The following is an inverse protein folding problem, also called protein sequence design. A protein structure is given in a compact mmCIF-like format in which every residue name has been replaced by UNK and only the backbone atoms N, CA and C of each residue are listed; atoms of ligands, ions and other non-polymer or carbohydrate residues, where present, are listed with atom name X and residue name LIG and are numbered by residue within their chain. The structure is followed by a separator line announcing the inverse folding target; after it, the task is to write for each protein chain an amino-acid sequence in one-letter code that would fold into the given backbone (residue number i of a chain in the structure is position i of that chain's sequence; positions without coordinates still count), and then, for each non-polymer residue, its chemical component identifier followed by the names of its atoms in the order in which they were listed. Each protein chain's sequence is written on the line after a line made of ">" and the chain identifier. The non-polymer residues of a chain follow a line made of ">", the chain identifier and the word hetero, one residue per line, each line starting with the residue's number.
data_IF_356035709741
#
_entry.id   IF_356035709741
#
_cell.length_a   1.000
_cell.length_b   1.000
_cell.length_c   1.000
_cell.angle_alpha   90.00
_cell.angle_beta   90.00
_cell.angle_gamma   90.00
#
_symmetry.space_group_name_H-M   'P 1'
#
loop_
_entity.id
_entity.type
_entity.pdbx_description
1 polymer ?
#
# COMPACT_ATOMS: atom_id res chain seq x y z
N UNK A 1 8.65 -1.03 -42.68
CA UNK A 1 9.05 -1.32 -41.67
C UNK A 1 10.42 -1.15 -41.98
N UNK A 2 10.97 -2.46 -42.65
CA UNK A 2 12.94 -2.19 -42.48
C UNK A 2 13.21 -0.59 -42.67
N UNK A 3 12.53 0.46 -43.74
CA UNK A 3 12.80 1.99 -44.04
C UNK A 3 13.03 2.25 -42.38
N UNK A 4 12.07 2.24 -41.37
CA UNK A 4 12.52 2.87 -40.05
C UNK A 4 13.39 2.26 -39.16
N UNK A 5 13.56 1.40 -39.07
CA UNK A 5 14.78 0.61 -38.29
C UNK A 5 15.69 0.66 -38.96
N UNK A 6 15.81 0.82 -40.64
CA UNK A 6 17.29 1.47 -41.37
C UNK A 6 17.34 2.83 -41.44
N UNK A 7 16.60 3.49 -40.89
CA UNK A 7 16.34 5.30 -40.73
C UNK A 7 17.45 5.42 -38.76
N UNK A 8 17.04 4.81 -38.01
CA UNK A 8 17.18 4.81 -36.74
C UNK A 8 18.97 3.73 -36.97
N UNK A 9 19.46 2.59 -37.27
CA UNK A 9 20.54 1.90 -37.55
C UNK A 9 21.26 2.85 -38.20
N UNK A 10 20.97 3.02 -39.39
CA UNK A 10 22.29 3.75 -40.92
C UNK A 10 22.10 5.15 -40.90
N UNK A 11 21.57 5.90 -39.92
CA UNK A 11 21.68 6.96 -40.24
C UNK A 11 21.66 7.86 -38.62
N UNK A 12 22.45 8.34 -37.59
CA UNK A 12 22.55 8.69 -36.46
C UNK A 12 21.57 9.94 -36.70
N UNK A 13 20.38 10.16 -36.38
CA UNK A 13 19.22 11.09 -36.03
C UNK A 13 19.36 11.67 -34.94
N UNK A 14 19.40 12.73 -35.02
CA UNK A 14 19.40 13.66 -33.38
C UNK A 14 17.87 13.43 -32.94
N UNK A 15 18.36 13.40 -31.14
CA UNK A 15 17.70 12.52 -30.20
C UNK A 15 16.74 13.18 -30.16
N UNK A 16 16.27 14.60 -30.46
CA UNK A 16 15.09 15.69 -30.72
C UNK A 16 13.84 14.87 -31.61
N UNK A 17 15.05 15.02 -32.62
CA UNK A 17 14.02 14.13 -33.58
C UNK A 17 13.66 13.09 -33.66
N UNK A 18 14.39 11.94 -33.04
CA UNK A 18 13.70 10.84 -32.97
C UNK A 18 12.60 10.86 -31.79
N UNK A 19 12.79 11.78 -30.70
CA UNK A 19 11.62 11.95 -29.53
C UNK A 19 10.07 12.20 -30.29
N UNK A 20 10.18 13.20 -31.08
CA UNK A 20 9.21 13.78 -32.10
C UNK A 20 8.70 12.68 -32.83
N UNK A 21 9.13 12.20 -33.40
CA UNK A 21 9.06 11.05 -34.04
C UNK A 21 8.31 9.86 -33.70
N UNK A 22 8.72 9.17 -32.13
CA UNK A 22 8.15 8.21 -31.09
C UNK A 22 6.99 8.50 -31.18
N UNK A 23 6.68 10.35 -31.03
CA UNK A 23 5.65 11.42 -30.37
C UNK A 23 4.39 11.24 -31.75
N UNK A 24 5.06 10.91 -32.95
CA UNK A 24 4.07 10.89 -33.78
C UNK A 24 3.72 9.83 -34.39
N UNK A 25 4.02 8.59 -33.83
CA UNK A 25 3.39 7.42 -33.62
C UNK A 25 2.10 7.25 -33.20
N UNK A 26 1.99 8.16 -32.14
CA UNK A 26 1.03 7.65 -31.27
C UNK A 26 -0.55 7.93 -32.19
N UNK A 27 -0.32 8.75 -33.19
CA UNK A 27 -1.62 8.79 -34.17
C UNK A 27 -1.81 7.80 -35.14
N UNK A 28 -0.76 6.21 -34.94
CA UNK A 28 -0.80 5.64 -35.24
C UNK A 28 -1.35 4.13 -34.86
N UNK A 29 -1.77 4.65 -33.56
CA UNK A 29 -1.85 3.00 -32.39
C UNK A 29 -2.66 1.91 -32.87
N UNK A 30 -3.42 1.83 -34.08
CA UNK A 30 -3.90 1.05 -34.72
C UNK A 30 -3.07 0.13 -35.63
N UNK A 31 -1.95 0.33 -35.38
CA UNK A 31 -1.08 -0.77 -36.87
C UNK A 31 0.18 -1.69 -35.43
N UNK A 32 -0.06 -2.88 -35.72
CA UNK A 32 0.50 -3.43 -34.74
C UNK A 32 2.11 -2.95 -34.86
N UNK A 33 2.77 -3.25 -35.96
CA UNK A 33 4.02 -2.61 -36.24
C UNK A 33 4.39 -1.15 -35.05
N UNK A 34 3.78 -0.07 -35.19
CA UNK A 34 3.98 0.58 -34.50
C UNK A 34 4.13 0.24 -32.96
N UNK A 35 3.60 -0.60 -32.40
CA UNK A 35 3.66 -1.23 -30.84
C UNK A 35 5.33 -1.58 -30.88
N UNK A 36 5.84 -3.19 -31.88
CA UNK A 36 6.92 -3.64 -32.39
C UNK A 36 7.85 -2.41 -32.21
N UNK A 37 8.32 -0.83 -32.46
CA UNK A 37 9.02 0.11 -32.36
C UNK A 37 8.74 0.63 -31.34
N UNK A 38 7.68 0.79 -30.60
CA UNK A 38 7.80 1.51 -29.12
C UNK A 38 8.26 0.81 -28.12
N UNK A 39 7.81 -0.78 -27.98
CA UNK A 39 8.88 -1.60 -27.38
C UNK A 39 10.35 -1.92 -27.53
N UNK A 40 11.08 -1.82 -28.49
CA UNK A 40 12.03 -1.15 -29.15
C UNK A 40 12.64 -0.15 -28.70
N UNK A 41 11.87 0.86 -28.75
CA UNK A 41 12.35 1.95 -28.22
C UNK A 41 12.59 2.35 -26.45
N UNK A 42 11.71 1.23 -25.84
CA UNK A 42 11.93 1.07 -24.97
C UNK A 42 12.64 0.81 -24.11
N UNK A 43 13.99 -0.12 -25.09
CA UNK A 43 14.39 -0.65 -24.70
C UNK A 43 16.20 0.17 -24.74
N UNK A 44 15.99 1.10 -25.57
CA UNK A 44 17.36 1.49 -26.25
C UNK A 44 17.55 2.97 -24.80
N UNK A 45 18.49 4.20 -25.16
CA UNK A 45 19.03 5.58 -24.38
C UNK A 45 17.63 5.74 -24.03
N UNK A 46 17.91 6.40 -22.46
CA UNK A 46 16.67 7.09 -21.91
C UNK A 46 15.76 7.88 -22.54
N UNK A 47 16.43 8.55 -23.54
CA UNK A 47 15.89 9.54 -23.79
C UNK A 47 14.28 9.16 -24.76
N UNK A 48 14.70 7.94 -25.42
CA UNK A 48 13.38 7.24 -26.44
C UNK A 48 12.51 6.48 -25.60
N UNK A 49 13.18 5.66 -24.30
CA UNK A 49 12.57 4.54 -23.41
C UNK A 49 11.74 5.92 -22.63
N UNK A 50 11.88 7.14 -22.68
CA UNK A 50 10.81 7.81 -21.94
C UNK A 50 10.10 8.54 -22.50
N UNK A 51 10.68 8.92 -23.98
CA UNK A 51 9.36 9.23 -24.97
C UNK A 51 8.13 7.88 -25.38
N UNK A 52 8.98 6.87 -25.52
CA UNK A 52 8.00 5.49 -25.71
C UNK A 52 6.69 5.46 -24.54
N UNK A 53 7.42 5.91 -23.13
CA UNK A 53 6.49 5.76 -22.02
C UNK A 53 4.90 6.88 -21.76
N UNK A 54 5.13 7.48 -22.34
CA UNK A 54 3.77 8.73 -22.55
C UNK A 54 2.67 8.40 -23.21
N UNK A 55 2.94 7.16 -24.96
CA UNK A 55 1.76 7.01 -24.95
C UNK A 55 0.44 7.57 -24.10
N UNK A 56 -0.54 8.00 -24.60
CA UNK A 56 -1.47 8.80 -24.49
C UNK A 56 -2.26 7.43 -24.11
N UNK A 57 -3.05 6.79 -23.06
CA UNK A 57 -3.85 6.33 -22.44
C UNK A 57 -5.09 6.31 -23.11
N UNK A 58 -5.62 7.61 -23.51
CA UNK A 58 -7.24 7.50 -23.67
C UNK A 58 -7.13 7.08 -25.48
N UNK A 59 -6.22 7.12 -26.03
CA UNK A 59 -5.81 6.44 -27.88
C UNK A 59 -6.20 5.24 -28.00
N UNK A 60 -6.34 4.36 -26.61
CA UNK A 60 -6.35 2.84 -26.75
C UNK A 60 -7.77 2.08 -26.76
N UNK A 61 -8.14 2.10 -28.26
CA UNK A 61 -9.85 1.93 -28.10
C UNK A 61 -9.50 -0.40 -28.04
N UNK A 62 -8.74 -0.73 -28.85
CA UNK A 62 -8.77 -1.83 -29.10
C UNK A 62 -7.96 -2.74 -27.42
N UNK A 63 -8.54 -4.00 -27.36
CA UNK A 63 -8.02 -4.78 -26.45
C UNK A 63 -6.68 -5.26 -26.23
N UNK A 64 -6.11 -5.64 -27.20
CA UNK A 64 -5.09 -5.83 -27.78
C UNK A 64 -3.71 -4.70 -28.01
N UNK A 65 -3.98 -3.70 -28.00
CA UNK A 65 -3.27 -2.40 -27.46
C UNK A 65 -3.07 -2.09 -26.21
N UNK A 66 -3.77 -2.48 -25.39
CA UNK A 66 -4.13 -2.23 -24.33
C UNK A 66 -2.86 -3.24 -23.45
N UNK A 67 -3.09 -4.50 -23.93
CA UNK A 67 -2.20 -5.59 -23.97
C UNK A 67 -0.92 -5.10 -24.05
N UNK A 68 -0.74 -4.77 -25.74
CA UNK A 68 0.52 -3.80 -25.91
C UNK A 68 1.39 -3.03 -25.09
N UNK A 69 0.58 -1.82 -24.49
CA UNK A 69 0.87 -0.67 -24.10
C UNK A 69 0.95 -1.51 -22.20
N UNK A 70 0.32 -2.29 -22.01
CA UNK A 70 1.09 -3.15 -20.57
C UNK A 70 2.39 -3.68 -20.74
N UNK A 71 2.59 -4.71 -21.73
CA UNK A 71 3.93 -4.91 -21.99
C UNK A 71 4.94 -4.04 -22.11
N UNK A 72 4.74 -2.89 -22.57
CA UNK A 72 5.75 -1.64 -22.97
C UNK A 72 6.88 -1.67 -21.67
N UNK A 73 6.05 -1.81 -20.47
CA UNK A 73 6.53 -1.38 -19.03
C UNK A 73 7.17 -2.16 -18.44
N UNK A 74 7.25 -3.52 -19.18
CA UNK A 74 8.48 -4.74 -19.03
C UNK A 74 9.76 -4.52 -19.36
N UNK A 75 9.91 -3.85 -20.67
CA UNK A 75 11.29 -3.41 -20.52
C UNK A 75 11.28 -1.91 -20.06
N UNK A 76 10.77 -0.97 -19.45
CA UNK A 76 11.23 0.32 -18.77
C UNK A 76 11.41 -0.26 -16.91
N UNK A 77 10.70 -1.11 -16.90
CA UNK A 77 10.64 -1.09 -15.46
C UNK A 77 12.27 -2.20 -14.95
N UNK A 78 12.69 -2.64 -15.91
CA UNK A 78 14.00 -3.76 -15.90
C UNK A 78 15.03 -2.72 -16.85
N UNK A 79 14.83 -1.46 -17.19
CA UNK A 79 15.67 -0.77 -17.63
C UNK A 79 17.15 -0.71 -17.30
N UNK A 80 18.39 -0.55 -18.05
CA UNK A 80 19.68 -0.42 -17.25
C UNK A 80 19.76 0.94 -16.70
N UNK A 81 19.39 1.99 -17.06
CA UNK A 81 19.15 3.37 -16.52
C UNK A 81 18.52 3.86 -15.60
N UNK A 82 18.74 3.92 -14.11
CA UNK A 82 17.69 3.96 -12.97
C UNK A 82 16.84 4.90 -13.15
N UNK A 83 16.67 6.32 -13.80
CA UNK A 83 15.95 7.14 -14.15
C UNK A 83 14.80 6.81 -14.83
N UNK A 84 14.94 5.49 -15.71
CA UNK A 84 14.12 5.30 -16.33
C UNK A 84 13.09 4.23 -15.89
N UNK A 85 13.59 3.72 -14.75
CA UNK A 85 12.81 2.14 -14.03
C UNK A 85 11.65 3.49 -12.82
N UNK A 86 12.68 4.99 -12.41
CA UNK A 86 11.96 5.27 -11.36
C UNK A 86 10.73 6.17 -12.08
N UNK A 87 10.71 6.32 -13.35
CA UNK A 87 9.55 7.03 -13.69
C UNK A 87 8.41 6.10 -14.23
N UNK A 88 9.03 4.97 -14.97
CA UNK A 88 8.21 4.03 -15.07
C UNK A 88 7.40 3.58 -14.05
N UNK A 89 7.79 3.62 -12.69
CA UNK A 89 7.01 2.77 -11.39
C UNK A 89 6.54 4.40 -10.81
N UNK A 90 6.49 5.80 -10.90
CA UNK A 90 6.10 6.89 -10.32
C UNK A 90 4.40 6.94 -11.84
N UNK A 91 4.86 6.06 -12.66
CA UNK A 91 3.38 6.40 -13.75
C UNK A 91 2.89 5.15 -13.47
N UNK A 92 3.00 3.87 -13.01
CA UNK A 92 2.56 2.79 -12.53
C UNK A 92 1.64 2.67 -11.40
N UNK A 93 2.75 3.53 -10.43
CA UNK A 93 1.68 4.02 -9.39
C UNK A 93 0.61 4.91 -8.97
N UNK A 94 0.98 6.07 -10.29
CA UNK A 94 -0.29 7.20 -9.85
C UNK A 94 -1.59 6.92 -10.99
N UNK A 95 -1.64 5.72 -11.52
CA UNK A 95 -3.00 5.27 -12.39
C UNK A 95 -2.72 3.83 -12.76
N UNK A 96 -3.68 3.12 -12.55
CA UNK A 96 -4.49 1.31 -13.32
C UNK A 96 -3.72 1.42 -14.48
N UNK A 97 -3.23 0.52 -15.34
CA UNK A 97 -3.14 0.21 -16.60
C UNK A 97 -4.65 -0.49 -16.98
N UNK A 98 -4.97 -0.20 -17.89
CA UNK A 98 -6.38 -0.79 -18.64
C UNK A 98 -6.38 -2.47 -19.16
N UNK A 99 -4.70 -2.57 -19.07
CA UNK A 99 -4.57 -4.77 -18.72
C UNK A 99 -3.30 -4.74 -17.52
N UNK A 100 -3.08 -5.92 -17.60
CA UNK A 100 -1.57 -6.26 -16.85
C UNK A 100 -1.32 -7.58 -17.75
N UNK A 101 -0.06 -6.96 -17.97
CA UNK A 101 0.73 -8.41 -18.75
C UNK A 101 1.03 -9.02 -16.86
N UNK A 102 0.96 -10.31 -17.44
CA UNK A 102 1.81 -11.41 -16.42
C UNK A 102 3.30 -11.03 -16.46
N UNK A 103 4.11 -10.99 -17.11
CA UNK A 103 5.03 -10.78 -16.54
C UNK A 103 6.39 -9.40 -16.36
N UNK A 104 5.54 -8.26 -16.50
CA UNK A 104 5.15 -6.55 -15.71
C UNK A 104 4.88 -7.16 -14.41
N UNK A 105 3.86 -8.11 -13.80
CA UNK A 105 3.70 -8.17 -12.70
C UNK A 105 4.57 -9.31 -11.74
N UNK A 106 5.32 -9.93 -12.77
CA UNK A 106 6.80 -10.42 -11.76
C UNK A 106 7.56 -9.58 -12.23
N UNK A 107 7.73 -9.00 -12.92
CA UNK A 107 9.35 -7.96 -12.33
C UNK A 107 8.89 -6.73 -11.56
N UNK A 108 7.79 -6.57 -10.93
CA UNK A 108 6.91 -5.56 -10.05
C UNK A 108 7.63 -6.50 -8.46
N UNK A 109 7.03 -7.78 -8.83
CA UNK A 109 7.37 -8.42 -7.09
C UNK A 109 9.28 -8.77 -7.03
N UNK A 110 9.53 -8.88 -8.49
CA UNK A 110 10.99 -9.06 -8.23
C UNK A 110 11.78 -8.18 -8.09
N UNK A 111 11.64 -6.83 -8.54
CA UNK A 111 11.86 -5.57 -7.67
C UNK A 111 11.21 -4.83 -6.29
N UNK A 112 10.23 -5.49 -5.51
CA UNK A 112 9.41 -5.08 -4.41
C UNK A 112 10.76 -6.18 -3.17
N UNK A 113 11.50 -7.50 -3.88
CA UNK A 113 12.54 -8.01 -3.18
C UNK A 113 13.59 -7.39 -3.09
N UNK A 114 14.51 -7.38 -4.36
CA UNK A 114 15.76 -7.34 -4.58
C UNK A 114 15.84 -5.72 -4.51
N UNK A 115 14.86 -4.83 -4.51
CA UNK A 115 15.50 -3.09 -4.36
C UNK A 115 14.29 -2.47 -2.96
N UNK A 116 15.71 -2.18 -2.55
CA UNK A 116 15.17 -1.22 -1.41
C UNK A 116 15.20 0.26 -1.29
N UNK A 117 15.64 0.81 -2.08
CA UNK A 117 15.85 2.01 -2.51
C UNK A 117 14.33 3.05 -2.27
N UNK A 118 14.73 4.15 -2.21
CA UNK A 118 13.12 4.54 -1.49
C UNK A 118 12.70 4.95 -2.65
N UNK A 119 13.33 5.36 -3.77
CA UNK A 119 12.45 5.96 -5.16
C UNK A 119 12.49 4.89 -5.72
N UNK A 120 11.93 3.53 -5.47
CA UNK A 120 12.03 2.50 -5.78
C UNK A 120 10.44 2.02 -4.82
N UNK A 121 10.61 1.33 -3.85
CA UNK A 121 10.25 0.73 -3.10
C UNK A 121 8.80 0.71 -2.81
N UNK A 122 8.52 2.00 -2.09
CA UNK A 122 6.97 2.78 -2.39
C UNK A 122 6.24 2.45 -3.66
N UNK A 123 6.83 3.35 -4.55
CA UNK A 123 6.37 2.84 -6.04
C UNK A 123 5.98 1.73 -6.62
N UNK A 124 7.05 0.73 -6.51
CA UNK A 124 6.66 -0.67 -6.79
C UNK A 124 5.75 -1.39 -6.04
N UNK A 125 5.76 -0.98 -4.68
CA UNK A 125 4.36 -1.86 -4.05
C UNK A 125 2.73 -0.61 -3.92
N UNK A 126 3.21 0.12 -4.75
CA UNK A 126 1.77 1.01 -4.83
C UNK A 126 1.78 0.60 -6.17
N UNK A 127 2.28 0.26 -7.21
CA UNK A 127 2.33 -0.25 -8.74
C UNK A 127 1.53 -1.70 -8.62
N UNK A 128 1.86 -2.80 -7.58
CA UNK A 128 1.36 -3.81 -7.70
C UNK A 128 0.18 -3.90 -6.97
N UNK A 129 -0.51 -2.98 -6.05
CA UNK A 129 -1.35 -2.71 -5.39
C UNK A 129 -2.64 -2.59 -6.05
N UNK A 130 -2.14 -1.50 -7.18
CA UNK A 130 -3.22 -0.95 -7.94
C UNK A 130 -3.44 -2.07 -9.30
N UNK A 131 -2.97 -2.70 -9.75
CA UNK A 131 -1.87 -3.96 -10.51
C UNK A 131 -3.36 -5.23 -10.15
N UNK A 132 -3.63 -6.29 -11.27
CA UNK A 132 -4.17 -7.17 -11.19
C UNK A 132 -3.38 -8.21 -9.68
N UNK A 133 -2.23 -7.90 -8.93
CA UNK A 133 -2.01 -9.10 -8.79
C UNK A 133 -2.59 -9.48 -7.62
N UNK A 134 -2.52 -10.36 -6.82
CA UNK A 134 -2.93 -11.18 -5.85
C UNK A 134 -2.61 -10.40 -4.41
N UNK A 135 -3.65 -10.23 -3.43
CA UNK A 135 -3.54 -9.70 -2.28
C UNK A 135 -2.84 -10.84 -1.40
N UNK A 136 -2.91 -12.10 -1.21
CA UNK A 136 -2.09 -12.62 -0.44
C UNK A 136 -0.58 -13.16 -0.88
N UNK A 137 -0.73 -12.24 -2.58
CA UNK A 137 1.05 -12.75 -2.70
C UNK A 137 1.51 -11.92 -2.09
N UNK A 138 1.03 -10.19 -2.43
CA UNK A 138 1.82 -8.55 -2.25
C UNK A 138 2.29 -9.50 -0.37
N UNK A 139 0.99 -9.49 0.15
CA UNK A 139 0.95 -9.86 1.81
C UNK A 139 2.20 -10.83 2.30
N UNK A 140 2.55 -11.79 1.56
CA UNK A 140 3.17 -12.86 2.00
C UNK A 140 4.61 -12.28 0.88
N UNK A 141 4.75 -11.77 0.42
CA UNK A 141 5.78 -11.06 -0.07
C UNK A 141 6.69 -9.82 0.88
N UNK A 142 5.78 -9.16 1.68
CA UNK A 142 6.05 -7.91 2.36
C UNK A 142 6.42 -8.56 3.89
N UNK A 143 5.94 -10.20 4.27
CA UNK A 143 6.07 -10.70 5.76
C UNK A 143 6.78 -11.49 5.49
N UNK A 144 7.56 -11.86 4.41
CA UNK A 144 8.23 -12.94 4.37
C UNK A 144 9.69 -12.47 4.50
N UNK A 145 10.60 -10.95 4.80
CA UNK A 145 11.24 -10.61 5.02
C UNK A 145 11.92 -11.32 6.28
N UNK A 146 13.26 -11.90 6.30
CA UNK A 146 13.57 -12.64 7.74
C UNK A 146 14.07 -11.11 9.01
N UNK A 147 14.12 -10.02 8.30
CA UNK A 147 14.86 -9.09 9.35
C UNK A 147 13.38 -7.96 9.53
N UNK A 148 13.15 -7.74 10.89
CA UNK A 148 12.28 -7.15 12.06
C UNK A 148 12.11 -5.54 11.41
N UNK A 149 13.37 -5.27 11.17
CA UNK A 149 13.44 -3.79 11.31
C UNK A 149 13.14 -3.75 9.74
N UNK A 150 12.79 -4.47 8.43
CA UNK A 150 12.82 -4.14 7.11
C UNK A 150 11.11 -4.96 7.20
N UNK A 151 10.70 -5.68 8.10
CA UNK A 151 8.97 -5.86 8.42
C UNK A 151 8.53 -4.98 8.53
N UNK A 152 9.04 -4.01 9.65
CA UNK A 152 8.32 -2.27 10.16
C UNK A 152 8.95 -1.56 9.17
N UNK A 153 9.16 -1.74 8.35
CA UNK A 153 9.69 -0.64 7.06
C UNK A 153 8.45 -0.98 6.42
N UNK A 154 8.16 -2.14 5.86
CA UNK A 154 7.44 -2.81 4.82
C UNK A 154 5.77 -2.07 5.42
N UNK A 155 5.90 -2.61 6.31
CA UNK A 155 4.55 -2.29 7.27
C UNK A 155 3.78 -0.64 7.27
N UNK A 156 5.20 0.12 7.65
CA UNK A 156 5.05 1.52 7.71
C UNK A 156 4.67 2.28 6.19
N UNK A 157 5.73 1.49 4.94
CA UNK A 157 5.21 2.08 3.83
C UNK A 157 3.84 1.50 3.30
N UNK A 158 3.35 0.03 3.65
CA UNK A 158 2.17 -0.12 3.48
C UNK A 158 0.89 1.16 3.85
N UNK A 159 1.16 1.17 5.33
CA UNK A 159 0.75 2.53 6.06
C UNK A 159 0.33 3.74 5.08
N UNK A 160 1.44 4.13 5.32
CA UNK A 160 1.62 5.65 4.27
C UNK A 160 1.31 5.97 3.13
N UNK A 161 2.02 4.83 2.20
CA UNK A 161 1.86 4.89 0.81
C UNK A 161 0.35 4.31 0.00
N UNK A 162 -0.30 3.89 0.98
CA UNK A 162 -1.29 2.38 0.29
C UNK A 162 -2.42 2.69 0.77
N UNK A 163 -2.65 3.41 2.39
CA UNK A 163 -3.87 3.46 2.76
C UNK A 163 -5.02 4.18 2.08
N UNK A 164 -4.96 5.12 1.13
CA UNK A 164 -5.41 5.62 0.38
C UNK A 164 -6.40 4.96 -0.96
N UNK A 165 -5.76 3.60 -0.84
CA UNK A 165 -6.79 2.69 -1.74
C UNK A 165 -7.06 1.64 -1.13
N UNK A 166 -8.27 2.00 -0.15
CA UNK A 166 -9.10 1.06 0.69
C UNK A 166 -9.49 -0.24 0.27
N UNK A 167 -10.14 -0.71 -0.89
CA UNK A 167 -10.32 -1.21 -1.41
C UNK A 167 -9.39 -2.92 -1.47
N UNK A 168 -8.37 -2.16 -2.25
CA UNK A 168 -6.78 -3.01 -1.98
C UNK A 168 -5.99 -3.12 -0.78
N UNK A 169 -6.13 -2.27 -0.42
CA UNK A 169 -5.63 -1.89 1.40
C UNK A 169 -5.81 -2.92 2.24
N UNK A 170 -7.33 -3.01 2.33
CA UNK A 170 -7.75 -3.73 3.73
C UNK A 170 -7.36 -5.77 3.00
N UNK A 171 -7.26 -5.96 2.24
CA UNK A 171 -7.07 -7.57 2.21
C UNK A 171 -5.51 -8.32 2.58
N UNK A 172 -4.66 -6.99 2.30
CA UNK A 172 -3.24 -7.23 2.22
C UNK A 172 -3.04 -7.06 3.58
N UNK A 173 -3.79 -6.06 3.82
CA UNK A 173 -3.47 -5.90 5.26
C UNK A 173 -3.96 -6.47 6.61
N UNK A 174 -4.98 -7.63 5.52
CA UNK A 174 -5.61 -8.57 6.79
C UNK A 174 -4.79 -9.53 6.39
N UNK A 175 -4.42 -10.01 5.13
CA UNK A 175 -3.47 -11.35 4.62
C UNK A 175 -2.19 -11.36 5.45
N UNK A 176 -1.73 -10.19 5.55
CA UNK A 176 -0.07 -10.02 6.39
C UNK A 176 -0.73 -10.11 7.98
N UNK A 177 -1.80 -9.50 8.69
CA UNK A 177 -2.02 -9.65 10.34
C UNK A 177 -2.53 -11.25 10.29
N UNK A 178 -3.31 -12.18 8.98
CA UNK A 178 -2.71 -13.59 9.61
C UNK A 178 -1.83 -14.51 9.51
N UNK A 179 -0.90 -13.88 8.88
CA UNK A 179 0.32 -14.76 8.37
C UNK A 179 1.56 -14.42 10.01
N UNK A 180 0.99 -13.11 10.04
CA UNK A 180 2.04 -12.83 11.36
C UNK A 180 1.59 -13.00 12.76
N UNK A 181 0.22 -13.57 12.94
CA UNK A 181 -0.68 -14.10 14.07
C UNK A 181 -0.45 -15.48 13.74
N UNK A 182 -0.21 -15.78 12.85
CA UNK A 182 -0.14 -17.34 12.92
C UNK A 182 1.25 -17.96 13.29
N UNK A 183 1.89 -17.49 12.55
CA UNK A 183 3.77 -17.40 12.60
C UNK A 183 4.00 -16.81 13.99
N UNK A 184 2.93 -16.16 15.02
CA UNK A 184 3.56 -15.56 16.26
C UNK A 184 4.60 -14.58 16.42
N UNK A 185 4.37 -13.76 15.24
CA UNK A 185 5.95 -13.02 15.00
C UNK A 185 5.47 -11.48 14.76
N UNK A 186 6.22 -10.99 15.72
CA UNK A 186 6.03 -9.31 15.59
C UNK A 186 4.72 -8.63 16.14
N UNK A 187 3.90 -9.11 17.39
CA UNK A 187 3.00 -9.10 17.44
C UNK A 187 2.05 -7.42 17.93
N UNK A 188 3.15 -6.58 17.95
CA UNK A 188 3.67 -4.60 17.96
C UNK A 188 3.39 -4.21 16.04
N UNK A 189 3.64 -5.41 15.31
CA UNK A 189 3.73 -4.98 14.46
C UNK A 189 2.36 -5.18 13.87
N UNK A 190 1.23 -6.50 14.03
CA UNK A 190 0.27 -6.51 14.05
C UNK A 190 -0.85 -5.83 14.28
N UNK A 191 -0.56 -5.07 15.57
CA UNK A 191 -1.56 -4.08 16.56
C UNK A 191 -1.39 -2.87 15.43
N UNK A 192 -0.10 -2.64 14.62
CA UNK A 192 -0.34 -1.36 14.22
C UNK A 192 -1.02 -1.55 12.67
N UNK A 193 -0.92 -2.53 12.31
CA UNK A 193 -2.11 -2.78 10.94
C UNK A 193 -3.32 -2.54 11.37
N UNK A 194 -3.73 -3.52 12.74
CA UNK A 194 -4.69 -3.74 12.65
C UNK A 194 -5.67 -1.85 13.12
N UNK A 195 -5.28 -1.14 13.51
CA UNK A 195 -5.67 0.13 13.29
C UNK A 195 -6.53 0.63 11.80
N UNK A 196 -6.25 0.38 10.79
CA UNK A 196 -6.34 0.59 9.47
C UNK A 196 -7.08 -0.50 9.27
N UNK A 197 -7.84 -2.08 10.07
CA UNK A 197 -8.68 -2.14 9.70
C UNK A 197 -10.31 -1.64 10.41
N UNK A 198 -11.59 -1.79 9.92
CA UNK A 198 -12.31 -2.17 10.38
C UNK A 198 -12.95 -2.25 12.03
N UNK A 199 -13.06 -1.46 12.70
CA UNK A 199 -13.23 -1.73 14.81
C UNK A 199 -13.67 -3.12 14.79
N UNK A 200 -14.36 -3.47 14.22
CA UNK A 200 -15.29 -4.55 14.64
C UNK A 200 -14.12 -6.30 14.32
N UNK A 201 -13.57 -6.15 13.18
CA UNK A 201 -12.39 -7.13 12.69
C UNK A 201 -11.41 -6.86 13.49
N UNK A 202 -10.80 -5.30 13.84
CA UNK A 202 -9.80 -5.34 14.62
C UNK A 202 -9.73 -5.69 16.15
N UNK A 203 -10.48 -5.76 16.76
CA UNK A 203 -10.95 -6.19 18.05
C UNK A 203 -10.70 -7.84 17.83
N UNK A 204 -11.27 -8.54 17.30
CA UNK A 204 -11.53 -9.88 17.19
C UNK A 204 -10.46 -9.89 16.64
N UNK A 205 -9.06 -9.44 16.27
CA UNK A 205 -7.74 -9.87 15.78
C UNK A 205 -6.88 -9.68 17.51
N UNK A 206 -7.38 -8.57 17.88
CA UNK A 206 -7.32 -8.49 19.47
C UNK A 206 -7.32 -9.45 20.29
N UNK A 207 -8.49 -10.02 20.40
CA UNK A 207 -9.08 -10.69 21.20
C UNK A 207 -7.98 -12.55 20.92
N UNK A 208 -8.15 -12.75 19.71
CA UNK A 208 -6.92 -13.55 19.04
C UNK A 208 -5.96 -13.71 19.75
N UNK A 209 -4.77 -12.44 19.74
CA UNK A 209 -3.83 -12.34 20.14
C UNK A 209 -3.83 -12.63 21.62
N UNK A 210 -4.43 -12.38 22.29
CA UNK A 210 -4.84 -12.03 23.73
C UNK A 210 -4.85 -13.64 24.18
N UNK A 211 -5.97 -14.55 23.19
CA UNK A 211 -5.84 -16.10 23.84
C UNK A 211 -4.73 -16.97 23.15
N UNK A 212 -3.96 -16.29 22.25
CA UNK A 212 -2.64 -17.04 21.84
C UNK A 212 -1.64 -16.81 22.94
N UNK A 213 -1.98 -15.48 23.74
CA UNK A 213 -0.86 -15.52 25.13
C UNK A 213 0.57 -14.27 24.53
N UNK A 214 0.11 -13.89 23.18
CA UNK A 214 1.36 -12.83 22.10
C UNK A 214 0.55 -11.80 22.44
N UNK A 215 -0.22 -10.67 23.06
CA UNK A 215 -0.60 -9.44 23.52
C UNK A 215 -0.17 -8.64 24.96
N UNK A 216 1.33 -8.15 24.66
CA UNK A 216 1.50 -7.18 25.55
C UNK A 216 1.50 -5.48 25.48
N UNK A 217 2.05 -5.40 26.86
CA UNK A 217 2.22 -3.35 26.74
C UNK A 217 2.72 -3.15 25.39
N UNK A 218 3.60 -3.22 24.89
CA UNK A 218 4.18 -2.79 23.69
C UNK A 218 2.94 -2.91 21.99
N UNK A 219 2.19 -3.86 22.17
CA UNK A 219 0.34 -4.19 21.56
C UNK A 219 0.18 -3.15 21.76
N UNK A 220 -0.34 -3.05 22.85
CA UNK A 220 -1.62 -1.94 23.36
C UNK A 220 -0.90 -0.66 22.49
N UNK A 221 0.13 -0.08 23.32
CA UNK A 221 0.94 1.03 22.63
C UNK A 221 0.67 1.27 20.94
N UNK A 222 0.41 0.66 20.86
CA UNK A 222 0.66 1.16 18.89
C UNK A 222 -0.77 0.85 18.44
N UNK A 223 -1.69 0.03 19.04
CA UNK A 223 -3.05 0.95 19.15
C UNK A 223 -3.41 1.59 19.39
N UNK A 224 -2.93 2.06 20.65
CA UNK A 224 -3.29 3.33 21.36
C UNK A 224 -2.71 4.53 20.09
N UNK A 225 -1.30 4.66 19.63
CA UNK A 225 -0.89 5.67 18.99
C UNK A 225 -1.44 5.61 17.63
N UNK A 226 -2.65 4.67 16.95
CA UNK A 226 -3.29 4.26 15.91
C UNK A 226 -4.66 4.27 16.02
N UNK A 227 -4.84 4.85 17.04
CA UNK A 227 -6.73 5.33 16.97
C UNK A 227 -6.78 6.50 16.07
N UNK A 228 -6.59 7.09 16.04
CA UNK A 228 -6.91 7.85 14.50
C UNK A 228 -7.35 7.49 13.33
N UNK A 229 -6.95 6.09 13.10
CA UNK A 229 -7.15 5.86 12.01
C UNK A 229 -8.28 4.60 11.69
N UNK A 230 -9.25 4.53 12.88
CA UNK A 230 -10.46 4.17 12.58
C UNK A 230 -11.29 5.46 12.54
N UNK A 231 -10.92 6.46 12.18
CA UNK A 231 -12.05 7.28 12.09
C UNK A 231 -12.60 7.38 10.25
N UNK A 232 -12.75 6.46 9.70
CA UNK A 232 -13.76 6.25 8.60
C UNK A 232 -15.25 5.60 9.01
N UNK A 233 -15.20 4.77 10.51
CA UNK A 233 -16.04 4.07 11.15
C UNK A 233 -16.21 4.61 12.49
N UNK A 234 -17.12 5.53 12.80
CA UNK A 234 -17.28 5.92 14.21
C UNK A 234 -18.23 5.17 14.85
N UNK A 235 -19.05 4.74 14.27
CA UNK A 235 -19.99 4.02 15.23
C UNK A 235 -18.55 3.02 15.22
N UNK A 236 -18.57 2.09 14.31
CA UNK A 236 -17.71 0.90 14.63
C UNK A 236 -16.75 1.20 16.12
N UNK A 237 -15.78 2.42 15.79
CA UNK A 237 -15.03 2.69 17.17
C UNK A 237 -15.75 2.83 18.39
N UNK A 238 -16.94 3.59 18.44
CA UNK A 238 -17.66 3.33 19.51
C UNK A 238 -17.86 2.10 20.06
N UNK A 239 -18.34 1.52 19.71
CA UNK A 239 -18.71 -0.34 19.83
C UNK A 239 -17.67 -1.26 20.06
N UNK A 240 -16.51 -0.95 19.13
CA UNK A 240 -15.30 -1.30 19.57
C UNK A 240 -14.73 -0.60 21.39
N UNK A 241 -14.95 0.18 21.65
CA UNK A 241 -14.50 1.09 22.58
C UNK A 241 -15.29 0.35 23.93
N UNK A 242 -16.62 0.71 23.92
CA UNK A 242 -17.70 -0.33 24.20
C UNK A 242 -17.31 -1.57 25.07
N UNK A 243 -17.19 -2.59 24.11
CA UNK A 243 -16.19 -3.63 24.05
C UNK A 243 -15.05 -4.02 25.06
N UNK A 244 -13.89 -2.98 24.60
CA UNK A 244 -12.41 -3.06 25.08
C UNK A 244 -13.00 -2.61 26.39
N UNK A 245 -13.77 -1.38 27.14
CA UNK A 245 -14.58 -0.95 28.16
C UNK A 245 -15.00 -2.20 29.42
N UNK A 246 -15.65 -3.09 28.82
CA UNK A 246 -15.85 -4.03 30.18
C UNK A 246 -14.99 -5.51 29.83
N UNK A 247 -13.56 -5.10 29.45
CA UNK A 247 -12.68 -6.23 29.13
C UNK A 247 -12.09 -6.76 30.78
N UNK A 248 -11.73 -7.68 30.92
CA UNK A 248 -10.91 -8.21 32.27
C UNK A 248 -9.63 -7.54 32.33
N UNK A 249 -9.11 -7.93 31.12
CA UNK A 249 -7.30 -7.47 30.68
C UNK A 249 -7.39 -5.78 30.76
N UNK A 250 -6.64 -5.11 31.48
CA UNK A 250 -6.02 -3.55 31.60
C UNK A 250 -5.70 -3.02 30.44
N UNK A 251 -4.89 -4.21 29.42
CA UNK A 251 -4.32 -3.38 28.52
C UNK A 251 -5.26 -3.58 27.43
N UNK A 252 -6.26 -3.75 27.40
CA UNK A 252 -7.41 -3.53 26.21
C UNK A 252 -8.26 -2.50 27.06
N UNK A 253 -8.74 -2.70 28.34
CA UNK A 253 -8.99 -1.53 28.61
C UNK A 253 -8.51 0.15 28.54
N UNK A 254 -7.19 0.06 28.42
CA UNK A 254 -6.60 1.15 28.13
C UNK A 254 -6.41 1.43 26.62
N UNK A 255 -6.55 0.25 25.57
CA UNK A 255 -6.87 0.68 24.50
C UNK A 255 -8.14 1.66 24.59
N UNK A 256 -9.17 0.87 25.42
CA UNK A 256 -10.89 1.84 24.95
C UNK A 256 -10.78 3.15 25.90
N UNK A 257 -9.72 3.14 26.68
CA UNK A 257 -9.72 4.72 27.34
C UNK A 257 -9.51 5.93 26.19
N UNK A 258 -8.17 5.00 25.59
CA UNK A 258 -7.49 6.22 24.00
C UNK A 258 -8.83 6.43 23.34
N UNK A 259 -9.73 5.07 22.57
CA UNK A 259 -10.24 5.43 21.66
C UNK A 259 -11.61 6.28 22.33
N UNK A 260 -12.25 6.28 23.41
CA UNK A 260 -12.44 7.52 24.41
C UNK A 260 -12.52 8.75 23.84
N UNK A 261 -11.28 8.75 24.64
CA UNK A 261 -10.82 10.10 24.11
C UNK A 261 -10.72 10.71 22.83
N UNK A 262 -10.52 10.18 22.50
CA UNK A 262 -10.25 10.22 20.49
C UNK A 262 -11.52 10.47 20.16
N UNK A 263 -12.53 9.89 20.66
CA UNK A 263 -14.00 9.70 20.04
C UNK A 263 -14.57 11.46 21.05
N UNK A 264 -14.51 11.19 22.01
CA UNK A 264 -15.10 12.58 22.88
C UNK A 264 -14.29 13.80 22.50
N UNK A 265 -12.94 13.82 21.75
CA UNK A 265 -12.18 15.10 20.96
C UNK A 265 -12.84 15.12 19.48
N UNK A 266 -13.29 14.17 19.07
CA UNK A 266 -14.05 14.26 17.57
C UNK A 266 -15.46 14.98 17.49
N UNK A 267 -16.13 14.07 18.49
CA UNK A 267 -17.55 14.05 18.75
C UNK A 267 -18.45 15.49 19.08
N UNK A 268 -16.84 15.68 20.23
CA UNK A 268 -17.48 16.60 21.37
C UNK A 268 -17.82 15.89 22.31
N UNK A 269 -17.37 15.92 23.68
CA UNK A 269 -17.63 15.55 25.01
C UNK A 269 -18.81 15.08 25.04
N UNK A 270 -20.09 14.56 24.90
CA UNK A 270 -21.20 14.30 25.43
C UNK A 270 -21.72 13.44 26.51
N UNK A 271 -22.77 13.42 27.05
CA UNK A 271 -23.15 12.97 28.02
C UNK A 271 -22.55 10.95 28.19
N UNK A 272 -22.83 10.67 27.19
CA UNK A 272 -22.41 8.94 27.08
C UNK A 272 -21.17 9.00 27.16
N UNK A 273 -20.09 9.86 26.64
CA UNK A 273 -19.02 9.78 26.74
C UNK A 273 -17.73 9.95 28.35
N UNK A 274 -18.54 10.86 28.55
CA UNK A 274 -18.41 11.25 30.47
C UNK A 274 -18.64 10.16 31.23
N UNK A 275 -20.07 9.00 30.97
CA UNK A 275 -20.44 8.70 31.99
C UNK A 275 -19.40 6.97 31.93
N UNK A 276 -18.83 7.02 30.14
CA UNK A 276 -18.04 6.13 29.80
C UNK A 276 -16.75 6.21 30.56
N UNK A 277 -16.19 7.26 30.51
CA UNK A 277 -15.03 7.97 31.23
C UNK A 277 -15.17 7.84 32.94
N UNK A 278 -16.26 8.24 33.48
CA UNK A 278 -16.71 7.88 34.84
C UNK A 278 -16.35 6.31 35.31
N UNK A 279 -16.58 5.47 33.94
CA UNK A 279 -16.12 3.86 34.27
C UNK A 279 -14.30 3.84 34.36
N UNK A 280 -14.31 3.69 33.75
CA UNK A 280 -13.04 3.96 33.68
C UNK A 280 -11.70 4.40 34.32
N UNK A 281 -12.50 5.87 35.22
CA UNK A 281 -11.86 6.50 36.81
C UNK A 281 -11.98 5.67 37.99
N UNK A 282 -12.94 4.66 37.33
CA UNK A 282 -13.39 3.38 38.39
C UNK A 282 -12.88 2.13 38.27
N UNK A 283 -11.76 2.11 37.57
CA UNK A 283 -11.06 0.34 37.41
C UNK A 283 -10.24 0.54 38.12
N UNK A 284 -10.40 -1.14 38.42
CA UNK A 284 -9.09 -1.68 39.35
C UNK A 284 -8.17 -1.62 39.08
N UNK A 285 -7.29 -1.25 38.15
CA UNK A 285 -5.86 -0.95 37.11
C UNK A 285 -5.29 0.25 37.53
N UNK A 286 -4.42 0.27 38.42
CA UNK A 286 -3.88 2.27 38.70
C UNK A 286 -3.74 2.73 36.98
N UNK A 287 -3.45 1.85 36.53
CA UNK A 287 -3.06 2.10 34.94
C UNK A 287 -4.05 3.02 33.65
N UNK A 288 -5.20 2.03 33.91
CA UNK A 288 -6.40 2.69 33.71
C UNK A 288 -6.84 3.31 34.15
N UNK A 289 -7.39 3.66 35.39
CA UNK A 289 -7.97 4.28 36.62
C UNK A 289 -7.33 5.70 36.95
N UNK A 290 -6.21 5.55 37.06
CA UNK A 290 -5.35 7.04 36.94
C UNK A 290 -4.79 8.05 35.53
N UNK A 291 -4.84 7.13 34.57
CA UNK A 291 -5.09 7.86 33.70
C UNK A 291 -5.81 8.35 32.97
N UNK A 292 -6.89 7.55 33.23
CA UNK A 292 -9.04 8.36 32.85
C UNK A 292 -8.69 9.67 33.75
N UNK A 293 -8.69 9.72 34.69
CA UNK A 293 -8.95 10.59 35.95
C UNK A 293 -8.18 12.16 35.53
N UNK A 294 -7.07 12.01 34.67
CA UNK A 294 -6.33 12.78 34.20
C UNK A 294 -7.15 13.40 32.57
N UNK A 295 -7.40 12.99 31.85
CA UNK A 295 -8.66 13.52 31.00
C UNK A 295 -9.36 14.38 31.12
N UNK A 296 -9.68 15.34 30.49
CA UNK A 296 -9.95 16.56 30.57
C UNK A 296 -11.51 16.26 29.05
N UNK A 297 -12.51 16.20 29.87
CA UNK A 297 -13.75 16.33 28.86
C UNK A 297 -14.17 17.83 28.90
#
# INVERSE_FOLDING_TARGET
>A
FDFLKRLHTEKKMHVDVEIAWIQALFSFLNKREVWEYLHFAAKKRKALALAAMDVPYGALEEQWQREAFSKLFVPLVTHAENFVVVRALERLAERALPAYDPELIKCLFNLLLTERRPEYFPNTLRALVISTADAHEIARCLVSVKHDGLLSENVHVHCSNISSLVCRFRPIATAMVDTLIDEGRQPAIVCKLLCWLPPAVAGEYLEKLLVKGLFHVGCATEVMKGVSNFGCDMSGAEALEERLRGHENPLMQRIGLEMLQWLGEKAKWGEKHRKALSEYCNASDPWVGDTAKTVMP
#
